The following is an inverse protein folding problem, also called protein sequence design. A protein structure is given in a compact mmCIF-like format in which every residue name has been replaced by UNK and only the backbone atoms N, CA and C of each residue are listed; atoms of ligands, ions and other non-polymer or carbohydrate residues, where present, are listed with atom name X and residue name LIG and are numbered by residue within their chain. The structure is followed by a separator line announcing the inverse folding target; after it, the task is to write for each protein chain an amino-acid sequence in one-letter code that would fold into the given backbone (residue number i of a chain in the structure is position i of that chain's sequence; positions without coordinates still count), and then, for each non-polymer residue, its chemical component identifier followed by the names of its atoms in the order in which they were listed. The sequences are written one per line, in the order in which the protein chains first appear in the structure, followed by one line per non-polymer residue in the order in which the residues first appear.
data_IF_146465983882
#
_entry.id   IF_146465983882
#
_cell.length_a   1.000
_cell.length_b   1.000
_cell.length_c   1.000
_cell.angle_alpha   90.00
_cell.angle_beta   90.00
_cell.angle_gamma   90.00
#
_symmetry.space_group_name_H-M   'P 1'
#
loop_
_entity.id
_entity.type
_entity.pdbx_description
1 polymer ?
#
# COMPACT_ATOMS: atom_id res chain seq x y z
N UNK A 1 -21.30 11.82 12.68
CA UNK A 1 -20.00 11.55 11.58
C UNK A 1 -20.33 9.57 11.81
N UNK A 2 -20.54 8.65 11.23
CA UNK A 2 -20.39 7.21 11.64
C UNK A 2 -19.40 6.26 10.62
N UNK A 3 -18.69 6.01 10.77
CA UNK A 3 -17.49 4.83 10.23
C UNK A 3 -17.50 3.78 11.00
N UNK A 4 -17.29 3.04 9.53
CA UNK A 4 -17.64 1.61 9.76
C UNK A 4 -15.68 0.88 10.17
N UNK A 5 -15.82 -0.06 11.07
CA UNK A 5 -14.51 -0.55 11.54
C UNK A 5 -14.99 -2.21 11.43
N UNK A 6 -13.75 -3.00 10.61
CA UNK A 6 -14.16 -4.44 10.37
C UNK A 6 -12.49 -4.75 11.08
N UNK A 7 -12.41 -5.59 11.93
CA UNK A 7 -11.18 -6.18 12.16
C UNK A 7 -11.26 -7.99 12.02
N UNK A 8 -10.55 -8.45 10.93
CA UNK A 8 -10.26 -10.06 10.62
C UNK A 8 -8.84 -10.82 11.22
N UNK A 9 -9.12 -11.64 11.94
CA UNK A 9 -8.01 -12.14 12.07
C UNK A 9 -7.82 -13.27 11.40
N UNK A 10 -6.72 -14.60 11.03
CA UNK A 10 -6.15 -16.02 10.28
C UNK A 10 -5.16 -15.68 11.56
N UNK A 11 -4.87 -15.34 12.32
CA UNK A 11 -3.99 -15.96 13.31
C UNK A 11 -2.56 -15.54 13.58
N UNK A 12 -2.13 -15.29 11.87
CA UNK A 12 -0.98 -14.76 11.40
C UNK A 12 -1.16 -13.63 11.10
N UNK A 13 -1.94 -13.19 10.45
CA UNK A 13 -2.57 -12.13 9.77
C UNK A 13 -3.89 -11.07 10.29
N UNK A 14 -3.48 -10.41 10.76
CA UNK A 14 -4.48 -9.04 11.20
C UNK A 14 -4.89 -8.03 9.64
N UNK A 15 -5.93 -8.08 9.60
CA UNK A 15 -6.82 -7.11 8.23
C UNK A 15 -7.18 -6.45 9.36
N UNK A 16 -6.92 -4.77 8.81
CA UNK A 16 -8.19 -3.99 9.54
C UNK A 16 -8.79 -2.64 7.97
N UNK A 17 -9.75 -2.82 8.21
CA UNK A 17 -10.97 -1.93 7.06
C UNK A 17 -11.24 -0.58 7.82
N UNK A 18 -11.27 0.11 7.46
CA UNK A 18 -11.95 1.82 8.02
C UNK A 18 -12.80 2.63 6.81
N UNK A 19 -13.90 2.20 6.97
CA UNK A 19 -14.78 2.78 6.09
C UNK A 19 -14.23 1.84 4.54
N UNK A 20 -14.38 0.59 4.27
CA UNK A 20 -13.68 -0.29 3.58
C UNK A 20 -12.54 0.14 3.19
N UNK A 21 -11.79 0.66 2.96
CA UNK A 21 -9.96 1.36 2.60
C UNK A 21 -9.52 0.44 3.84
N UNK A 22 -7.96 -0.77 3.26
CA UNK A 22 -7.74 -1.15 4.02
C UNK A 22 -6.58 -0.64 4.65
N UNK A 23 -6.44 -0.48 5.71
CA UNK A 23 -5.33 0.04 7.22
C UNK A 23 -4.43 -0.51 7.03
N UNK A 24 -4.24 -1.77 7.28
CA UNK A 24 -3.64 -3.23 7.71
C UNK A 24 -1.64 -2.88 8.07
N UNK A 25 -1.73 -2.37 6.74
CA UNK A 25 -0.21 -1.88 6.97
C UNK A 25 0.77 -0.73 7.44
N UNK A 26 -0.36 0.38 7.84
CA UNK A 26 0.05 1.92 8.17
C UNK A 26 -0.59 1.42 10.09
N UNK A 27 -1.04 0.43 10.46
CA UNK A 27 -1.09 1.00 12.03
C UNK A 27 -0.19 0.23 13.10
N UNK A 28 0.01 0.45 14.02
CA UNK A 28 1.13 0.03 15.03
C UNK A 28 -0.15 -1.10 15.71
N UNK A 29 -0.73 -0.48 15.68
CA UNK A 29 -1.86 -1.33 16.97
C UNK A 29 -3.39 -0.45 17.17
N UNK A 30 -4.48 -1.69 17.07
CA UNK A 30 -5.63 -0.86 17.14
C UNK A 30 -5.90 -1.85 18.53
N UNK A 31 -7.09 -1.00 19.75
CA UNK A 31 -7.44 -1.28 21.02
C UNK A 31 -8.46 -0.97 21.07
N UNK A 32 -9.41 -1.94 21.31
CA UNK A 32 -10.76 -1.56 21.71
C UNK A 32 -11.08 -1.64 23.19
N UNK A 33 -11.05 -0.14 23.54
CA UNK A 33 -12.05 -0.05 24.85
C UNK A 33 -13.59 -0.19 25.90
N UNK A 34 -13.80 -0.65 26.30
CA UNK A 34 -15.07 -1.01 26.68
C UNK A 34 -15.02 -0.84 27.71
N UNK A 35 -15.63 0.05 28.76
CA UNK A 35 -16.17 0.76 29.98
C UNK A 35 -17.34 0.40 30.50
N UNK A 36 -17.79 -0.41 32.03
CA UNK A 36 -19.11 -0.34 31.92
C UNK A 36 -19.91 1.45 32.00
N UNK A 37 -20.86 1.46 31.66
CA UNK A 37 -21.67 2.77 31.63
C UNK A 37 -20.94 3.52 30.63
N UNK A 38 -20.10 3.28 29.77
CA UNK A 38 -19.29 4.17 29.07
C UNK A 38 -19.71 4.22 27.86
N UNK A 39 -19.24 5.25 26.59
CA UNK A 39 -19.44 4.86 25.16
C UNK A 39 -18.21 4.18 24.49
N UNK A 40 -17.93 3.01 24.11
CA UNK A 40 -16.76 2.16 23.34
C UNK A 40 -15.77 2.80 22.42
N UNK A 41 -14.70 2.72 23.26
CA UNK A 41 -14.06 3.99 22.41
C UNK A 41 -12.76 2.66 21.42
N UNK A 42 -12.56 3.04 20.37
CA UNK A 42 -11.75 2.17 19.35
C UNK A 42 -10.28 3.54 19.82
N UNK A 43 -9.07 2.94 19.91
CA UNK A 43 -8.12 3.57 19.88
C UNK A 43 -7.32 2.92 18.61
N UNK A 44 -6.60 3.47 17.97
CA UNK A 44 -5.77 3.40 16.67
C UNK A 44 -4.46 4.48 16.46
N UNK A 45 -3.47 3.26 16.77
CA UNK A 45 -2.27 4.10 16.39
C UNK A 45 -1.50 3.71 15.05
N UNK A 46 -1.51 4.73 14.50
CA UNK A 46 -0.95 4.87 13.16
C UNK A 46 0.27 4.02 13.28
N UNK A 47 1.07 3.89 12.85
CA UNK A 47 2.49 3.62 12.28
C UNK A 47 3.24 4.28 10.86
N UNK A 48 3.20 5.24 10.74
CA UNK A 48 3.78 6.16 9.67
C UNK A 48 5.18 5.80 9.28
N UNK A 49 5.66 4.47 8.71
CA UNK A 49 7.27 4.33 7.87
C UNK A 49 6.97 5.05 7.08
N UNK A 50 8.20 6.51 7.34
CA UNK A 50 8.50 7.04 6.22
C UNK A 50 9.44 6.24 5.05
N UNK A 51 8.80 6.17 3.99
CA UNK A 51 9.29 5.08 2.96
C UNK A 51 10.51 5.74 2.24
N UNK A 52 11.39 5.83 3.13
CA UNK A 52 12.94 6.29 2.69
C UNK A 52 13.75 5.20 1.60
N UNK A 53 13.24 4.50 2.03
CA UNK A 53 13.66 3.01 1.05
C UNK A 53 12.87 1.83 0.18
N UNK A 54 12.64 2.16 -0.96
CA UNK A 54 11.20 0.92 -1.73
C UNK A 54 12.84 0.32 -2.41
N UNK A 55 13.10 -1.08 -1.34
CA UNK A 55 13.80 -2.41 -1.78
C UNK A 55 12.89 -2.91 -2.88
N UNK A 56 13.14 -2.68 -4.35
CA UNK A 56 13.07 -3.03 -5.24
C UNK A 56 13.94 -4.50 -5.82
N UNK A 57 13.54 -5.45 -5.50
CA UNK A 57 14.62 -6.90 -6.07
C UNK A 57 14.38 -6.37 -7.23
N UNK A 58 13.45 -6.46 -7.73
CA UNK A 58 12.95 -6.44 -9.27
C UNK A 58 11.56 -5.71 -9.79
N UNK A 59 12.23 -4.33 -10.74
CA UNK A 59 10.89 -3.78 -10.90
C UNK A 59 10.95 -3.92 -12.42
N UNK A 60 9.65 -4.32 -13.20
CA UNK A 60 9.66 -4.27 -14.69
C UNK A 60 9.08 -2.81 -15.24
N UNK A 61 9.36 -1.68 -16.02
CA UNK A 61 8.94 -1.10 -16.34
C UNK A 61 8.62 -1.34 -17.91
N UNK A 62 7.38 -1.08 -18.10
CA UNK A 62 6.71 -1.44 -19.38
C UNK A 62 7.00 -0.14 -19.88
N UNK A 63 7.65 0.10 -20.73
CA UNK A 63 8.31 1.56 -21.40
C UNK A 63 6.64 1.44 -22.54
N UNK A 64 6.23 2.48 -22.46
CA UNK A 64 5.21 3.02 -23.81
C UNK A 64 5.95 2.92 -25.46
N UNK A 65 5.10 2.95 -26.18
CA UNK A 65 5.89 2.75 -27.45
C UNK A 65 6.60 3.94 -27.99
N UNK A 66 5.70 4.99 -27.80
CA UNK A 66 5.91 6.54 -27.96
C UNK A 66 7.28 6.82 -27.14
N UNK A 67 7.59 6.32 -25.37
CA UNK A 67 9.08 6.63 -24.95
C UNK A 67 10.06 6.22 -25.83
N UNK A 68 9.74 4.40 -26.48
CA UNK A 68 10.90 4.13 -27.09
C UNK A 68 11.17 3.93 -28.50
N UNK A 69 10.43 5.03 -28.94
CA UNK A 69 10.90 5.75 -29.87
C UNK A 69 11.47 7.13 -30.10
N UNK A 70 11.51 8.22 -28.85
CA UNK A 70 12.04 8.80 -28.25
C UNK A 70 13.74 8.70 -27.97
N UNK A 71 13.74 7.69 -27.40
CA UNK A 71 14.60 7.38 -26.59
C UNK A 71 15.44 6.64 -28.49
N UNK A 72 15.33 5.65 -29.44
CA UNK A 72 15.63 5.44 -30.02
C UNK A 72 16.04 6.83 -31.11
N UNK A 73 15.73 7.49 -31.03
CA UNK A 73 15.91 9.26 -31.78
C UNK A 73 16.62 9.93 -31.33
N UNK A 74 17.11 9.35 -29.40
CA UNK A 74 18.20 9.80 -29.09
C UNK A 74 19.59 8.88 -29.02
N UNK A 75 19.28 8.01 -29.45
CA UNK A 75 20.79 7.04 -30.39
C UNK A 75 20.45 5.60 -29.27
N UNK A 76 19.59 5.53 -28.57
CA UNK A 76 19.39 4.59 -27.65
C UNK A 76 19.31 3.21 -28.58
N UNK A 77 19.94 2.16 -29.20
CA UNK A 77 19.10 0.99 -29.28
C UNK A 77 18.62 -0.44 -28.88
N UNK A 78 17.38 -0.62 -29.22
CA UNK A 78 17.14 -1.77 -28.15
C UNK A 78 17.52 -3.09 -28.49
N UNK A 79 17.33 -3.86 -27.22
CA UNK A 79 18.34 -5.47 -26.78
C UNK A 79 17.20 -5.72 -28.19
N UNK A 80 18.29 -7.14 -28.73
CA UNK A 80 17.42 -7.80 -29.92
C UNK A 80 16.06 -8.25 -30.05
N UNK A 81 15.51 -8.43 -31.13
CA UNK A 81 13.82 -8.99 -30.41
C UNK A 81 12.76 -8.05 -30.06
N UNK A 82 13.06 -6.88 -29.92
CA UNK A 82 12.54 -5.79 -29.78
C UNK A 82 12.39 -4.58 -31.01
N UNK A 83 11.43 -4.16 -31.50
CA UNK A 83 10.51 -3.06 -32.46
C UNK A 83 10.07 -2.14 -31.85
N UNK A 84 10.78 -1.09 -32.41
CA UNK A 84 10.34 0.25 -31.82
C UNK A 84 8.72 1.05 -32.58
#
# INVERSE_FOLDING_TARGET
MKHSLSISSDGARHTVHIDGTNWSGALRSVSLDLAPNSLPRVVIEPFITEVRHINVEHAEVVMSPTAARLLASLGWTPPAGHSV
#
